data_IF_507542763697
#
_entry.id   IF_507542763697
#
_cell.length_a   1.000
_cell.length_b   1.000
_cell.length_c   1.000
_cell.angle_alpha   90.00
_cell.angle_beta   90.00
_cell.angle_gamma   90.00
#
_symmetry.space_group_name_H-M   'P 1'
#
loop_
_entity.id
_entity.type
_entity.pdbx_description
1 polymer ?
#
# COMPACT_ATOMS: atom_id res chain seq x y z
N UNK A 1 -23.39 17.92 -2.15
CA UNK A 1 -22.50 17.52 -1.68
C UNK A 1 -22.46 15.98 -0.96
N UNK A 2 -22.11 15.31 -1.84
CA UNK A 2 -22.20 13.46 -1.28
C UNK A 2 -20.60 13.55 -0.81
N UNK A 3 -20.54 13.82 0.49
CA UNK A 3 -19.20 13.61 1.16
C UNK A 3 -19.19 11.84 1.96
N UNK A 4 -18.62 11.10 1.25
CA UNK A 4 -18.76 9.39 2.34
C UNK A 4 -17.12 9.54 2.74
N UNK A 5 -17.37 9.63 4.07
CA UNK A 5 -17.00 9.84 5.34
C UNK A 5 -16.91 8.10 5.50
N UNK A 6 -16.31 6.94 5.85
CA UNK A 6 -15.84 5.86 6.26
C UNK A 6 -15.38 5.19 7.61
N UNK A 7 -15.36 5.62 8.79
CA UNK A 7 -14.96 5.16 9.42
C UNK A 7 -14.53 4.10 10.76
N UNK A 8 -13.55 3.43 10.91
CA UNK A 8 -13.86 2.23 11.65
C UNK A 8 -12.88 1.77 12.11
N UNK A 9 -13.30 0.77 13.55
CA UNK A 9 -12.04 0.24 14.38
C UNK A 9 -11.54 -0.74 13.34
N UNK A 10 -9.98 -1.25 13.39
CA UNK A 10 -9.18 -1.97 12.63
C UNK A 10 -8.46 -2.38 14.36
N UNK A 11 -8.40 -3.64 13.79
CA UNK A 11 -7.13 -4.87 14.57
C UNK A 11 -6.58 -5.80 13.69
N UNK A 12 -5.23 -5.67 13.44
CA UNK A 12 -4.20 -6.17 12.43
C UNK A 12 -3.34 -6.72 13.36
N UNK A 13 -3.32 -7.93 12.78
CA UNK A 13 -2.04 -9.19 12.89
C UNK A 13 -1.01 -9.41 11.90
N UNK A 14 -0.18 -8.84 12.28
CA UNK A 14 1.10 -9.78 10.98
C UNK A 14 2.04 -10.30 11.58
N UNK A 15 1.86 -11.44 11.44
CA UNK A 15 3.12 -12.35 11.30
C UNK A 15 4.28 -12.94 10.00
N UNK A 16 5.09 -12.87 10.06
CA UNK A 16 6.01 -12.96 8.73
C UNK A 16 6.77 -14.46 8.94
N UNK A 17 7.29 -15.45 8.77
CA UNK A 17 7.75 -16.14 9.23
C UNK A 17 8.68 -17.06 8.09
N UNK A 18 8.53 -16.52 6.76
CA UNK A 18 9.29 -16.67 5.59
C UNK A 18 10.75 -16.27 5.16
N UNK A 19 11.13 -15.64 6.87
CA UNK A 19 12.20 -15.03 6.54
C UNK A 19 13.25 -15.55 7.86
N UNK A 20 14.75 -15.23 7.42
CA UNK A 20 15.36 -15.71 8.68
C UNK A 20 15.33 -15.30 10.30
N UNK A 21 14.51 -14.22 10.59
CA UNK A 21 13.59 -14.32 11.71
C UNK A 21 12.02 -13.60 11.75
N UNK A 22 11.09 -14.41 12.54
CA UNK A 22 10.13 -13.66 12.20
C UNK A 22 10.10 -12.45 12.62
N UNK A 23 8.73 -12.11 12.13
CA UNK A 23 8.86 -10.39 12.57
C UNK A 23 7.16 -10.98 12.64
N UNK A 24 7.04 -9.76 14.14
CA UNK A 24 5.54 -9.87 14.87
C UNK A 24 4.88 -8.98 15.00
N UNK A 25 4.20 -8.34 14.28
CA UNK A 25 3.40 -6.92 14.60
C UNK A 25 1.79 -7.09 14.99
N UNK A 26 1.53 -6.57 16.40
CA UNK A 26 0.32 -6.50 16.11
C UNK A 26 -0.15 -4.87 16.57
N UNK A 27 -1.27 -4.43 16.07
CA UNK A 27 -2.09 -3.02 15.62
C UNK A 27 -3.63 -3.00 15.79
N UNK A 28 -4.14 -2.20 16.99
CA UNK A 28 -5.25 -1.67 16.78
C UNK A 28 -5.19 -0.51 16.82
N UNK A 29 -6.74 -0.33 16.20
CA UNK A 29 -6.86 1.50 15.87
C UNK A 29 -8.31 2.09 15.36
N UNK A 30 -8.55 3.05 14.80
CA UNK A 30 -9.09 3.66 13.83
C UNK A 30 -8.55 4.18 12.63
N UNK A 31 -9.50 3.92 11.76
CA UNK A 31 -9.38 4.15 10.27
C UNK A 31 -9.74 5.55 10.04
N UNK A 32 -10.05 6.28 9.11
CA UNK A 32 -11.19 6.95 8.37
C UNK A 32 -10.96 7.36 6.84
N UNK A 33 -11.52 6.94 5.75
CA UNK A 33 -11.24 6.86 5.08
C UNK A 33 -12.39 7.47 4.11
N UNK A 34 -11.99 9.17 3.71
CA UNK A 34 -12.39 10.16 2.84
C UNK A 34 -12.31 10.68 1.71
N UNK A 35 -13.17 9.87 0.72
CA UNK A 35 -13.22 9.97 -0.84
C UNK A 35 -14.07 11.22 -1.21
N UNK A 36 -14.01 12.10 -1.62
CA UNK A 36 -14.52 13.52 -2.40
C UNK A 36 -15.39 12.12 -3.77
N UNK A 37 -16.61 12.28 -3.01
CA UNK A 37 -17.65 11.69 -4.05
C UNK A 37 -18.52 12.66 -4.59
N UNK A 38 -18.49 13.95 -4.64
CA UNK A 38 -19.70 14.73 -5.00
C UNK A 38 -20.38 14.21 -6.61
N UNK A 39 -22.26 14.26 -6.49
CA UNK A 39 -22.36 13.75 -7.82
C UNK A 39 -22.24 15.36 -8.87
N UNK A 40 -22.03 16.36 -7.86
CA UNK A 40 -21.78 17.60 -9.09
C UNK A 40 -20.17 17.52 -9.40
N UNK A 41 -19.17 16.65 -8.37
CA UNK A 41 -17.74 16.11 -9.09
C UNK A 41 -17.73 15.49 -10.08
N UNK A 42 -18.72 14.88 -10.71
CA UNK A 42 -18.88 13.90 -12.13
C UNK A 42 -18.68 14.54 -13.13
N UNK A 43 -18.54 16.53 -12.98
CA UNK A 43 -18.22 17.30 -14.02
C UNK A 43 -16.81 17.39 -13.67
N UNK A 44 -16.16 17.36 -12.89
CA UNK A 44 -14.54 17.65 -12.23
C UNK A 44 -14.26 16.34 -12.68
N UNK A 45 -12.49 16.34 -13.80
CA UNK A 45 -11.93 15.77 -13.94
C UNK A 45 -10.69 15.19 -13.08
N UNK A 46 -10.40 15.49 -11.73
CA UNK A 46 -9.84 14.94 -10.90
C UNK A 46 -10.78 14.86 -9.24
N UNK A 47 -10.35 13.99 -8.85
CA UNK A 47 -11.06 13.86 -7.27
C UNK A 47 -9.39 13.70 -6.41
N UNK A 48 -9.82 13.51 -4.86
CA UNK A 48 -8.96 12.48 -4.27
C UNK A 48 -9.65 11.57 -3.30
N UNK A 49 -8.38 10.95 -3.02
CA UNK A 49 -9.05 9.94 -1.55
C UNK A 49 -8.02 10.34 -0.52
N UNK A 50 -8.45 10.70 0.56
CA UNK A 50 -7.88 10.65 2.41
C UNK A 50 -7.86 9.79 2.75
N UNK A 51 -6.72 9.18 3.61
CA UNK A 51 -7.41 7.74 4.33
C UNK A 51 -6.24 8.13 5.63
N UNK A 52 -6.89 8.31 6.78
CA UNK A 52 -6.30 8.70 7.83
C UNK A 52 -5.95 7.62 9.04
N UNK A 53 -4.87 7.08 9.67
CA UNK A 53 -5.54 5.97 10.29
C UNK A 53 -4.64 6.40 11.30
N UNK A 54 -5.00 6.07 12.86
CA UNK A 54 -4.54 6.01 14.47
C UNK A 54 -4.56 5.11 14.89
N UNK A 55 -3.11 4.52 15.49
CA UNK A 55 -3.36 2.98 15.89
C UNK A 55 -2.14 3.12 17.21
N UNK A 56 -2.51 2.12 17.98
CA UNK A 56 -1.24 1.48 18.81
C UNK A 56 -1.01 0.35 18.24
N UNK A 57 0.56 0.08 18.19
CA UNK A 57 1.13 -1.25 17.46
C UNK A 57 2.05 -1.01 18.49
N UNK A 58 2.26 -2.34 18.68
CA UNK A 58 2.99 -3.39 19.24
C UNK A 58 3.93 -4.35 18.40
N UNK A 59 5.38 -3.58 18.39
CA UNK A 59 6.50 -5.02 17.75
C UNK A 59 6.90 -5.55 18.45
N UNK A 60 6.62 -6.55 18.68
CA UNK A 60 7.23 -8.24 19.47
C UNK A 60 8.93 -7.93 19.01
N UNK A 61 9.44 -7.63 17.89
CA UNK A 61 10.87 -7.92 17.39
C UNK A 61 11.84 -6.75 18.19
N UNK A 62 11.40 -5.50 17.72
CA UNK A 62 11.50 -4.12 18.64
C UNK A 62 11.43 -4.58 20.03
N UNK A 63 10.24 -5.26 20.59
CA UNK A 63 10.10 -4.66 21.67
C UNK A 63 9.60 -3.35 22.29
N UNK A 64 8.81 -3.03 21.23
CA UNK A 64 8.59 -1.66 21.49
C UNK A 64 7.23 -1.48 21.60
N UNK A 65 6.34 -0.57 22.23
CA UNK A 65 4.68 -0.11 22.02
C UNK A 65 5.07 1.65 20.98
N UNK A 66 4.08 2.00 20.52
CA UNK A 66 4.00 3.19 19.76
C UNK A 66 2.68 3.52 19.50
N UNK A 67 2.35 5.00 19.40
CA UNK A 67 1.18 5.25 19.09
C UNK A 67 1.58 6.13 17.61
N UNK A 68 1.10 5.24 16.59
CA UNK A 68 1.27 5.75 15.05
C UNK A 68 0.19 6.54 14.88
N UNK A 69 0.10 7.60 13.54
CA UNK A 69 -0.77 8.44 13.08
C UNK A 69 -0.18 8.43 11.44
N UNK A 70 -0.54 8.20 10.26
CA UNK A 70 -0.58 8.01 9.43
C UNK A 70 -1.46 9.37 8.27
N UNK A 71 -1.34 9.58 7.98
CA UNK A 71 -2.27 10.83 6.25
C UNK A 71 -2.05 10.42 5.55
N UNK A 72 -2.54 9.76 4.51
CA UNK A 72 -2.19 9.16 2.62
C UNK A 72 -3.26 10.20 1.62
N UNK A 73 -2.28 10.74 0.89
CA UNK A 73 -3.69 11.76 -0.20
C UNK A 73 -2.91 10.85 -1.14
N UNK A 74 -4.31 10.38 -2.13
CA UNK A 74 -3.85 9.42 -3.35
C UNK A 74 -5.02 10.16 -4.43
N UNK A 75 -4.36 10.92 -4.93
CA UNK A 75 -5.19 12.16 -6.33
C UNK A 75 -5.42 10.88 -7.36
N UNK A 76 -7.03 10.85 -7.57
CA UNK A 76 -7.60 10.46 -8.86
C UNK A 76 -8.12 11.05 -9.37
N UNK A 77 -8.12 11.01 -10.90
CA UNK A 77 -8.20 11.45 -12.40
C UNK A 77 -9.91 10.63 -12.41
N UNK A 78 -10.60 11.10 -13.24
CA UNK A 78 -12.14 10.61 -13.69
C UNK A 78 -12.40 10.73 -14.74
N UNK A 79 -12.84 9.77 -15.45
CA UNK A 79 -13.36 9.62 -17.02
C UNK A 79 -13.27 10.38 -17.73
N UNK A 80 -12.15 9.43 -18.60
CA UNK A 80 -11.59 9.79 -19.89
C UNK A 80 -10.95 8.29 -21.00
N UNK A 81 -12.21 8.09 -21.53
CA UNK A 81 -12.16 6.68 -22.08
C UNK A 81 -10.83 5.89 -21.90
N UNK A 82 -10.43 5.37 -23.15
CA UNK A 82 -9.04 4.55 -23.08
C UNK A 82 -8.00 5.01 -23.92
N UNK A 83 -6.92 5.52 -23.86
CA UNK A 83 -6.34 5.95 -24.61
C UNK A 83 -4.63 6.15 -24.24
N UNK A 84 -3.50 6.35 -25.10
CA UNK A 84 -2.22 7.46 -24.83
C UNK A 84 -2.63 8.48 -24.36
N UNK A 85 -3.44 9.22 -24.14
CA UNK A 85 -3.74 10.28 -23.58
C UNK A 85 -3.97 10.54 -22.09
N UNK A 86 -4.09 9.03 -21.88
CA UNK A 86 -4.19 8.98 -20.52
C UNK A 86 -3.13 8.53 -19.21
N UNK A 87 -2.07 8.66 -19.92
CA UNK A 87 -0.52 8.39 -19.81
C UNK A 87 -0.14 8.99 -18.30
N UNK A 88 -0.31 10.38 -18.28
CA UNK A 88 -0.30 10.87 -16.80
C UNK A 88 -1.31 11.55 -16.42
N UNK A 89 -2.47 10.56 -16.47
CA UNK A 89 -3.69 10.58 -15.60
C UNK A 89 -3.49 8.75 -14.05
N UNK A 90 -3.80 9.46 -13.39
CA UNK A 90 -3.66 8.53 -11.92
C UNK A 90 -4.99 8.00 -12.11
N UNK A 91 -5.04 6.78 -11.55
CA UNK A 91 -6.13 5.43 -11.58
C UNK A 91 -7.23 5.52 -13.38
N UNK A 92 -6.44 6.01 -14.02
CA UNK A 92 -7.35 6.11 -15.72
C UNK A 92 -7.00 4.58 -16.16
N UNK A 93 -7.06 3.35 -16.18
CA UNK A 93 -6.88 3.11 -17.72
C UNK A 93 -6.14 3.56 -18.90
N UNK A 94 -4.58 3.11 -19.17
CA UNK A 94 -4.18 3.59 -20.55
C UNK A 94 -3.75 2.36 -21.24
N UNK A 95 -4.36 2.59 -22.70
CA UNK A 95 -4.03 1.25 -23.48
C UNK A 95 -3.42 1.20 -24.25
N UNK A 96 -2.05 0.73 -24.65
CA UNK A 96 -1.00 0.71 -25.63
C UNK A 96 -1.15 -0.35 -26.44
N UNK A 97 -2.58 -0.10 -27.51
CA UNK A 97 -2.82 -1.00 -28.18
C UNK A 97 -3.62 -1.99 -27.67
N UNK A 98 -3.56 -3.23 -28.29
CA UNK A 98 -3.94 -4.34 -27.85
C UNK A 98 -2.92 -5.20 -27.15
N UNK A 99 -1.94 -4.85 -26.40
CA UNK A 99 -0.45 -4.96 -26.10
C UNK A 99 -0.58 -5.40 -24.27
N UNK A 100 -0.93 -4.14 -23.60
CA UNK A 100 -1.03 -3.62 -22.43
C UNK A 100 -1.86 -2.81 -22.26
N UNK A 101 -3.01 -2.96 -20.85
CA UNK A 101 -3.58 -1.75 -20.18
C UNK A 101 -2.59 -1.37 -19.26
N UNK A 102 -2.69 -0.48 -18.67
CA UNK A 102 -1.89 0.20 -17.51
C UNK A 102 -2.51 0.74 -16.99
N UNK A 103 -2.36 1.04 -15.39
CA UNK A 103 -2.97 1.90 -14.48
C UNK A 103 -2.12 2.28 -13.31
N UNK A 104 -1.95 3.46 -12.83
CA UNK A 104 -0.96 4.17 -11.84
C UNK A 104 -1.98 4.82 -10.97
N UNK A 105 -1.32 4.63 -9.59
CA UNK A 105 -1.97 5.37 -8.27
C UNK A 105 -0.62 5.72 -7.58
N UNK A 106 -0.66 7.09 -8.05
CA UNK A 106 0.49 7.78 -6.66
C UNK A 106 -0.11 8.41 -5.53
N UNK A 107 0.70 7.91 -4.23
CA UNK A 107 0.10 8.57 -2.86
C UNK A 107 1.45 9.26 -2.37
N UNK A 108 1.38 10.40 -1.49
CA UNK A 108 2.07 11.00 -0.69
C UNK A 108 1.44 11.06 0.66
N UNK A 109 1.71 11.12 1.62
CA UNK A 109 1.46 11.09 2.96
C UNK A 109 2.44 11.83 4.06
N UNK A 110 2.12 11.41 5.23
CA UNK A 110 3.04 11.60 6.67
C UNK A 110 2.76 10.92 7.83
N UNK A 111 3.15 10.11 8.10
CA UNK A 111 3.34 9.25 8.99
C UNK A 111 4.30 10.12 10.22
N UNK A 112 3.65 9.48 11.46
CA UNK A 112 4.02 9.70 12.84
C UNK A 112 4.04 9.07 13.65
N UNK A 113 5.35 8.55 14.28
CA UNK A 113 5.69 7.08 15.22
C UNK A 113 6.06 7.78 16.62
N UNK A 114 5.06 7.63 17.43
CA UNK A 114 6.02 7.77 18.94
C UNK A 114 5.90 6.57 19.83
N UNK A 115 7.21 6.27 19.92
CA UNK A 115 7.60 5.05 20.87
C UNK A 115 7.49 5.55 22.30
N UNK A 116 5.94 4.98 22.49
CA UNK A 116 5.71 5.01 24.34
C UNK A 116 6.60 4.05 25.67
N UNK A 117 6.60 3.18 25.29
CA UNK A 117 7.46 2.04 26.14
C UNK A 117 8.67 1.27 24.98
N UNK A 118 9.43 1.15 25.53
CA UNK A 118 10.54 0.27 25.20
C UNK A 118 10.98 -0.77 26.22
N UNK A 119 11.56 -1.98 26.05
CA UNK A 119 12.50 -2.57 26.96
C UNK A 119 13.70 -1.93 26.97
N UNK A 120 14.28 -1.51 26.24
CA UNK A 120 15.40 -0.30 25.94
C UNK A 120 15.13 1.20 25.86
N UNK A 121 15.49 1.95 26.81
CA UNK A 121 14.92 3.12 26.51
C UNK A 121 15.19 4.05 26.18
N UNK A 122 16.22 3.97 25.42
CA UNK A 122 17.03 4.51 24.27
C UNK A 122 16.61 4.41 23.38
N UNK A 123 15.41 3.64 23.02
CA UNK A 123 14.38 3.84 21.81
C UNK A 123 13.40 4.10 21.76
N UNK A 124 12.81 4.96 23.19
CA UNK A 124 11.50 5.90 23.58
C UNK A 124 12.01 7.18 23.03
N UNK A 125 11.65 7.61 21.83
CA UNK A 125 11.19 8.74 21.03
C UNK A 125 10.02 8.82 20.11
N UNK A 126 10.41 9.80 19.26
CA UNK A 126 9.58 9.74 17.89
C UNK A 126 10.32 10.49 16.73
N UNK A 127 9.00 9.63 15.79
CA UNK A 127 9.84 10.33 14.15
C UNK A 127 8.47 10.09 13.41
N UNK A 128 8.70 11.35 12.81
CA UNK A 128 8.03 11.89 11.45
C UNK A 128 8.67 11.91 10.17
N UNK A 129 7.81 11.39 9.34
CA UNK A 129 7.98 10.27 8.28
C UNK A 129 7.35 11.10 6.69
N UNK A 130 8.10 11.34 5.71
CA UNK A 130 7.31 11.52 4.59
C UNK A 130 7.01 10.34 3.68
N UNK A 131 5.75 10.08 3.26
CA UNK A 131 5.71 9.05 2.72
C UNK A 131 5.50 8.88 1.70
N UNK A 132 5.73 8.41 0.11
CA UNK A 132 5.46 8.29 -0.91
C UNK A 132 5.62 7.16 -1.79
N UNK A 133 4.61 6.94 -2.66
CA UNK A 133 4.57 5.79 -3.28
C UNK A 133 3.40 5.46 -4.67
N UNK A 134 3.57 4.54 -5.62
CA UNK A 134 3.32 4.42 -6.61
C UNK A 134 3.12 2.89 -6.96
N UNK A 135 1.89 2.57 -6.99
CA UNK A 135 1.18 1.52 -7.13
C UNK A 135 0.81 1.36 -8.92
N UNK A 136 1.50 0.75 -9.94
CA UNK A 136 1.21 0.04 -11.05
C UNK A 136 0.41 -1.46 -10.82
N UNK A 137 -0.54 -0.92 -11.75
CA UNK A 137 -0.82 -2.58 -12.53
C UNK A 137 -1.10 -2.67 -14.14
N UNK A 138 -0.83 -3.48 -14.01
CA UNK A 138 -0.96 -3.87 -15.88
C UNK A 138 -1.43 -5.06 -16.19
N UNK A 139 -1.81 -5.31 -16.96
CA UNK A 139 -3.00 -6.06 -17.56
C UNK A 139 -1.65 -6.84 -19.26
N UNK A 140 -1.27 -7.76 -19.14
CA UNK A 140 -0.65 -8.01 -20.42
C UNK A 140 -1.62 -8.38 -21.15
N UNK A 141 -1.89 -8.46 -22.64
CA UNK A 141 -2.51 -8.65 -23.99
C UNK A 141 -3.90 -8.81 -23.13
N UNK A 142 -4.83 -8.42 -23.19
CA UNK A 142 -5.47 -8.09 -22.34
C UNK A 142 -7.04 -8.86 -22.49
N UNK A 143 -7.13 -8.55 -24.05
CA UNK A 143 -8.22 -9.51 -25.10
C UNK A 143 -7.76 -10.48 -25.27
N UNK A 144 -6.60 -11.25 -25.35
CA UNK A 144 -6.05 -12.73 -26.31
C UNK A 144 -5.98 -13.67 -24.40
N UNK A 145 -5.57 -12.96 -23.65
CA UNK A 145 -5.42 -13.67 -22.19
C UNK A 145 -6.86 -13.57 -21.50
N UNK A 146 -7.78 -12.80 -21.80
CA UNK A 146 -8.86 -12.43 -21.14
C UNK A 146 -8.72 -12.04 -19.71
N UNK A 147 -8.17 -10.86 -19.73
CA UNK A 147 -7.48 -10.04 -18.67
C UNK A 147 -7.02 -11.70 -17.35
N UNK A 148 -6.67 -12.83 -17.50
CA UNK A 148 -6.22 -13.72 -16.76
C UNK A 148 -4.43 -13.38 -16.03
N UNK A 149 -3.73 -12.60 -16.80
CA UNK A 149 -3.33 -12.27 -16.46
C UNK A 149 -2.48 -10.87 -15.84
N UNK A 150 -2.19 -10.98 -14.59
CA UNK A 150 -2.33 -9.54 -14.08
C UNK A 150 -0.85 -8.97 -13.29
N UNK A 151 -0.12 -8.12 -14.09
CA UNK A 151 1.22 -7.36 -12.95
C UNK A 151 1.19 -6.28 -12.16
N UNK A 152 1.46 -6.61 -10.84
CA UNK A 152 1.34 -5.40 -9.98
C UNK A 152 2.64 -5.15 -9.52
N UNK A 153 2.87 -3.64 -9.59
CA UNK A 153 3.98 -3.29 -9.08
C UNK A 153 3.48 -2.52 -7.87
N UNK A 154 4.08 -2.29 -6.62
CA UNK A 154 4.11 -1.43 -5.70
C UNK A 154 5.48 -0.79 -5.30
N UNK A 155 6.00 0.98 -5.62
CA UNK A 155 6.93 1.53 -4.93
C UNK A 155 6.53 2.39 -3.82
N UNK A 156 7.09 2.30 -2.63
CA UNK A 156 7.00 3.02 -1.69
C UNK A 156 8.40 3.66 -1.31
N UNK A 157 8.43 5.28 -0.67
CA UNK A 157 9.78 5.16 -0.70
C UNK A 157 9.13 6.24 0.69
N UNK A 158 10.02 5.99 1.92
CA UNK A 158 9.67 6.69 3.11
C UNK A 158 10.99 7.21 3.62
N UNK A 159 11.08 8.86 3.59
CA UNK A 159 12.15 9.64 4.08
C UNK A 159 11.49 9.90 5.97
N UNK A 160 12.64 9.97 6.59
CA UNK A 160 12.30 10.13 7.95
C UNK A 160 13.06 11.65 8.34
N UNK A 161 11.97 13.07 8.32
CA UNK A 161 12.13 13.91 8.25
C UNK A 161 12.97 14.55 9.51
N UNK A 162 12.47 14.33 10.86
CA UNK A 162 12.26 14.56 11.97
C UNK A 162 13.25 13.38 12.81
N UNK A 163 13.73 13.13 13.50
CA UNK A 163 13.96 11.91 14.76
C UNK A 163 14.28 12.76 16.10
N UNK A 164 13.01 12.29 16.74
CA UNK A 164 13.72 12.69 18.84
C UNK A 164 13.83 11.67 19.10
N UNK A 165 15.44 11.53 19.39
CA UNK A 165 15.89 9.87 20.40
C UNK A 165 15.43 8.94 19.72
N UNK A 166 15.97 8.64 18.18
CA UNK A 166 15.75 7.34 18.16
C UNK A 166 17.34 6.22 18.01
N UNK A 167 18.19 5.78 18.32
CA UNK A 167 19.00 5.27 18.12
C UNK A 167 19.67 4.67 16.58
N UNK A 168 18.38 4.39 16.15
CA UNK A 168 19.17 3.09 14.78
C UNK A 168 19.57 4.71 13.99
N UNK A 169 20.69 5.00 13.32
CA UNK A 169 20.97 6.57 13.44
C UNK A 169 21.79 6.58 11.81
N UNK A 170 21.65 5.46 11.06
CA UNK A 170 21.99 5.59 9.88
C UNK A 170 21.51 5.52 8.83
N UNK A 171 20.33 5.35 8.56
CA UNK A 171 19.46 5.17 7.03
C UNK A 171 18.46 6.04 7.45
N UNK A 172 18.23 7.34 6.79
CA UNK A 172 16.80 7.57 6.64
C UNK A 172 15.89 7.77 5.44
N UNK A 173 16.44 6.84 5.03
CA UNK A 173 15.59 6.77 3.30
C UNK A 173 15.23 5.22 3.44
N UNK A 174 14.18 4.98 3.27
CA UNK A 174 13.55 3.48 3.41
C UNK A 174 12.92 3.23 2.26
N UNK A 175 13.34 2.63 1.62
CA UNK A 175 12.15 1.87 0.08
C UNK A 175 12.12 0.70 0.19
N UNK A 176 10.28 0.56 -0.51
CA UNK A 176 10.08 -0.85 -0.46
C UNK A 176 9.42 -1.17 -1.77
N UNK A 177 9.84 -2.44 -2.37
CA UNK A 177 9.31 -2.75 -3.81
C UNK A 177 8.35 -3.88 -3.38
N UNK A 178 7.32 -4.04 -3.94
CA UNK A 178 6.68 -4.94 -3.77
C UNK A 178 6.09 -5.25 -5.83
N UNK A 179 5.82 -6.49 -5.79
CA UNK A 179 6.06 -7.11 -7.61
C UNK A 179 5.15 -8.57 -7.25
N UNK A 180 3.91 -8.32 -7.70
CA UNK A 180 2.97 -9.70 -7.71
C UNK A 180 2.52 -9.99 -9.31
N UNK A 181 3.09 -11.43 -9.51
CA UNK A 181 2.49 -11.50 -10.75
C UNK A 181 1.57 -12.98 -10.75
N UNK A 182 0.37 -12.41 -10.87
CA UNK A 182 -1.24 -13.38 -10.88
C UNK A 182 -1.47 -13.34 -12.09
N UNK A 183 -1.44 -15.19 -12.18
CA UNK A 183 -2.44 -16.19 -13.64
C UNK A 183 -3.53 -16.99 -12.69
N UNK A 184 -4.72 -16.54 -13.38
CA UNK A 184 -6.10 -16.87 -13.48
C UNK A 184 -6.14 -18.00 -13.87
N UNK A 185 -6.38 -19.01 -14.37
CA UNK A 185 -6.63 -20.07 -15.21
C UNK A 185 -8.14 -20.59 -15.29
N UNK A 186 -8.62 -20.89 -13.21
CA UNK A 186 -9.70 -21.54 -13.62
C UNK A 186 -11.16 -20.35 -13.14
N UNK A 187 -12.24 -20.11 -14.23
CA UNK A 187 -13.58 -19.63 -13.85
C UNK A 187 -14.49 -20.63 -12.92
N UNK A 188 -14.79 -20.53 -11.96
CA UNK A 188 -15.75 -21.36 -11.55
C UNK A 188 -17.28 -20.63 -12.21
N UNK A 189 -18.22 -21.93 -11.91
CA UNK A 189 -20.06 -21.23 -12.71
C UNK A 189 -20.41 -20.41 -11.80
N UNK A 190 -19.74 -19.98 -10.45
CA UNK A 190 -20.30 -18.77 -9.47
C UNK A 190 -18.96 -17.36 -9.77
N UNK A 191 -18.44 -17.90 -11.07
CA UNK A 191 -17.70 -16.17 -11.68
C UNK A 191 -16.21 -16.09 -10.68
N UNK A 192 -15.96 -17.07 -9.68
CA UNK A 192 -14.73 -16.53 -9.13
C UNK A 192 -13.71 -17.05 -9.80
N UNK A 193 -12.56 -16.90 -9.73
CA UNK A 193 -11.18 -16.91 -10.40
C UNK A 193 -10.35 -18.12 -9.44
N UNK A 194 -10.01 -19.02 -9.41
CA UNK A 194 -8.18 -19.52 -9.07
C UNK A 194 -7.44 -19.33 -9.93
N UNK A 195 -6.16 -19.31 -9.11
CA UNK A 195 -5.24 -18.99 -9.58
C UNK A 195 -3.73 -19.10 -8.93
N UNK A 196 -2.83 -18.65 -9.41
CA UNK A 196 -1.22 -18.87 -8.77
C UNK A 196 -1.12 -17.78 -9.03
N UNK A 197 0.02 -16.94 -7.57
CA UNK A 197 0.54 -15.78 -7.90
C UNK A 197 2.29 -15.58 -7.19
N UNK A 198 3.32 -15.34 -7.95
CA UNK A 198 4.20 -15.29 -7.34
C UNK A 198 4.78 -13.58 -6.97
N UNK A 199 5.17 -13.53 -5.48
CA UNK A 199 5.57 -12.40 -4.97
C UNK A 199 6.59 -11.60 -4.87
N UNK A 200 7.19 -10.59 -4.56
CA UNK A 200 9.01 -10.40 -5.13
C UNK A 200 8.57 -9.15 -3.55
N UNK A 201 8.96 -9.35 -2.72
CA UNK A 201 9.18 -8.04 -1.77
C UNK A 201 10.73 -7.56 -1.56
N UNK A 202 10.98 -6.61 -1.68
CA UNK A 202 12.16 -6.24 -1.28
C UNK A 202 12.13 -4.49 -0.93
N UNK A 203 13.28 -4.61 0.30
CA UNK A 203 13.25 -3.26 1.61
C UNK A 203 12.82 -3.81 2.56
N UNK A 204 12.37 -2.10 2.83
CA UNK A 204 11.43 -2.18 4.48
C UNK A 204 10.29 -1.16 4.52
N UNK A 205 9.86 -1.65 5.50
CA UNK A 205 8.90 -0.34 5.86
C UNK A 205 8.49 -0.47 7.28
N UNK A 206 8.73 0.84 8.35
CA UNK A 206 9.03 1.15 9.12
C UNK A 206 7.50 1.27 10.25
N UNK A 207 6.64 1.22 9.06
CA UNK A 207 5.09 1.57 9.79
C UNK A 207 4.29 0.46 10.21
N UNK A 208 5.22 -1.04 8.83
CA UNK A 208 4.78 -2.06 9.16
C UNK A 208 5.39 -3.49 10.15
N UNK A 209 6.41 -2.35 10.47
CA UNK A 209 7.40 -3.26 11.04
C UNK A 209 8.42 -4.36 10.32
N UNK A 210 8.11 -4.05 8.89
CA UNK A 210 9.12 -4.84 7.94
C UNK A 210 10.69 -4.40 8.17
N UNK A 211 11.37 -5.42 8.13
CA UNK A 211 12.80 -4.67 8.38
C UNK A 211 13.77 -5.10 6.77
N UNK A 212 14.64 -4.40 6.32
CA UNK A 212 15.05 -4.79 5.33
C UNK A 212 15.13 -6.20 4.62
N UNK A 213 14.88 -6.94 3.81
CA UNK A 213 14.97 -8.13 3.39
C UNK A 213 14.34 -7.82 1.83
N UNK A 214 14.69 -9.20 1.36
CA UNK A 214 14.11 -9.53 0.13
C UNK A 214 13.40 -10.82 0.35
N UNK A 215 12.33 -11.01 -0.19
CA UNK A 215 11.58 -12.24 -0.72
C UNK A 215 10.93 -12.63 -1.31
N UNK A 216 10.74 -13.84 -1.59
CA UNK A 216 10.01 -14.27 -2.68
C UNK A 216 9.01 -15.39 -2.85
N UNK A 217 7.81 -15.50 -2.92
CA UNK A 217 6.90 -15.89 -2.04
C UNK A 217 6.13 -16.36 -3.51
N UNK A 218 5.52 -18.10 -3.38
CA UNK A 218 4.44 -18.70 -4.66
C UNK A 218 3.40 -18.71 -3.42
N UNK A 219 2.07 -18.29 -4.11
CA UNK A 219 0.52 -18.62 -3.04
C UNK A 219 -0.32 -19.18 -4.09
N UNK A 220 -1.48 -20.09 -3.40
CA UNK A 220 -2.22 -20.15 -4.73
C UNK A 220 -3.11 -19.10 -3.86
N UNK A 221 -4.37 -18.25 -5.09
CA UNK A 221 -4.80 -16.97 -4.64
C UNK A 221 -6.61 -18.25 -5.85
N UNK A 222 -7.41 -17.17 -4.68
CA UNK A 222 -8.90 -17.04 -5.37
C UNK A 222 -9.73 -15.59 -5.11
N UNK A 223 -9.91 -15.29 -6.10
CA UNK A 223 -10.43 -13.86 -6.34
C UNK A 223 -12.14 -14.37 -6.50
N UNK A 224 -12.53 -13.86 -5.54
CA UNK A 224 -13.86 -13.53 -5.67
C UNK A 224 -14.78 -12.21 -6.30
#
# INVERSE_FOLDING_TARGET
MGEKVDIGPYVEYRLITNIRRPQNVFSVGLSADWATRDEEAQQQRWSAVMRMRVNYKNDFERATKSVQTNFNFTPVARDRGTGLANLFLPNVPTQFGSAVEFTYSPSIGLEHEGVVRAVNESKIGSAVRLVSGVKAEMLPLPSALARRLELNVEYSYVYDVKDYKAPDLLNRGHQLVRADMNVWFVRTDAGRLAGVSLKYTNGESPSAGFRPQRVMEFTFSLKF
#
